data_IF_142946400135
#
_entry.id   IF_142946400135
#
_cell.length_a   1.000
_cell.length_b   1.000
_cell.length_c   1.000
_cell.angle_alpha   90.00
_cell.angle_beta   90.00
_cell.angle_gamma   90.00
#
_symmetry.space_group_name_H-M   'P 1'
#
loop_
_entity.id
_entity.type
_entity.pdbx_description
1 polymer ?
#
# COMPACT_ATOMS: atom_id res chain seq x y z
N UNK A 1 13.87 -10.23 -4.44
CA UNK A 1 12.57 -8.82 -4.19
C UNK A 1 11.80 -9.19 -5.03
N UNK A 2 10.91 -9.03 -4.38
CA UNK A 2 9.63 -9.42 -5.29
C UNK A 2 9.68 -8.58 -6.54
N UNK A 3 8.29 -8.90 -7.21
CA UNK A 3 8.35 -8.18 -8.40
C UNK A 3 6.88 -7.86 -8.61
N UNK A 4 6.94 -6.34 -8.81
CA UNK A 4 5.41 -5.46 -9.07
C UNK A 4 4.80 -6.46 -10.12
N UNK A 5 3.77 -6.70 -9.81
CA UNK A 5 2.39 -7.22 -10.84
C UNK A 5 2.05 -5.99 -12.08
N UNK A 6 2.66 -6.28 -13.76
CA UNK A 6 2.29 -5.11 -14.35
C UNK A 6 0.63 -5.29 -14.63
N UNK A 7 -0.03 -4.37 -13.73
CA UNK A 7 -1.68 -4.37 -13.87
C UNK A 7 -2.14 -3.48 -15.29
N UNK A 8 -1.90 -2.65 -15.81
CA UNK A 8 -1.90 -2.22 -16.96
C UNK A 8 -2.21 -3.56 -17.92
N UNK A 9 -0.60 -3.56 -18.21
CA UNK A 9 -0.57 -4.97 -19.18
C UNK A 9 -1.88 -6.17 -18.95
N UNK A 10 -1.67 -6.51 -17.88
CA UNK A 10 -2.61 -7.84 -17.50
C UNK A 10 -4.02 -7.07 -17.74
N UNK A 11 -4.87 -6.42 -17.54
CA UNK A 11 -6.05 -6.07 -17.71
C UNK A 11 -6.28 -5.31 -18.79
N UNK A 12 -5.27 -5.21 -19.81
CA UNK A 12 -5.79 -4.22 -21.03
C UNK A 12 -5.74 -5.58 -22.05
N UNK A 13 -5.28 -7.04 -21.52
CA UNK A 13 -5.31 -7.67 -22.56
C UNK A 13 -6.83 -8.40 -22.43
N UNK A 14 -7.01 -8.31 -24.13
CA UNK A 14 -8.97 -8.97 -24.66
C UNK A 14 -9.09 -10.41 -23.88
N UNK A 15 -9.01 -10.29 -22.59
CA UNK A 15 -9.65 -11.45 -22.12
C UNK A 15 -10.96 -11.00 -20.97
N UNK A 16 -12.26 -11.32 -21.38
CA UNK A 16 -13.14 -10.52 -20.86
C UNK A 16 -13.48 -11.28 -19.69
N UNK A 17 -12.51 -12.09 -18.98
CA UNK A 17 -12.73 -12.69 -17.55
C UNK A 17 -11.82 -12.94 -16.55
N UNK A 18 -10.80 -11.88 -17.30
CA UNK A 18 -9.12 -11.89 -16.36
C UNK A 18 -9.38 -10.45 -15.59
N UNK A 19 -10.60 -9.13 -16.40
CA UNK A 19 -10.72 -8.05 -15.80
C UNK A 19 -11.68 -7.87 -14.47
N UNK A 20 -12.85 -9.06 -14.86
CA UNK A 20 -14.12 -9.31 -14.29
C UNK A 20 -13.47 -9.93 -12.79
N UNK A 21 -12.78 -10.50 -12.62
CA UNK A 21 -12.35 -11.74 -11.49
C UNK A 21 -11.48 -11.08 -10.81
N UNK A 22 -11.02 -9.63 -11.54
CA UNK A 22 -10.27 -8.98 -10.79
C UNK A 22 -10.70 -7.89 -9.73
N UNK A 23 -11.74 -7.73 -10.80
CA UNK A 23 -12.69 -6.71 -10.07
C UNK A 23 -13.50 -7.17 -8.80
N UNK A 24 -13.91 -8.51 -9.19
CA UNK A 24 -14.52 -9.13 -7.80
C UNK A 24 -13.91 -9.58 -7.24
N UNK A 25 -12.73 -10.44 -7.29
CA UNK A 25 -11.44 -10.06 -6.11
C UNK A 25 -11.16 -9.02 -5.34
N UNK A 26 -11.16 -7.91 -5.56
CA UNK A 26 -10.74 -6.61 -5.16
C UNK A 26 -11.96 -5.94 -4.19
N UNK A 27 -13.16 -6.25 -4.95
CA UNK A 27 -14.34 -6.04 -4.32
C UNK A 27 -14.41 -7.03 -2.76
N UNK A 28 -14.35 -8.21 -3.08
CA UNK A 28 -14.39 -8.93 -2.19
C UNK A 28 -13.28 -8.87 -0.94
N UNK A 29 -12.78 -8.05 -0.77
CA UNK A 29 -11.79 -7.57 0.06
C UNK A 29 -9.88 -8.03 -0.01
N UNK A 30 -10.13 -8.52 -1.29
CA UNK A 30 -9.10 -9.49 -1.94
C UNK A 30 -9.28 -10.92 -1.82
N UNK A 31 -10.38 -11.39 -1.37
CA UNK A 31 -10.24 -12.42 -1.14
C UNK A 31 -11.46 -13.49 -2.04
N UNK A 32 -11.77 -14.41 -1.97
CA UNK A 32 -12.97 -15.28 -2.53
C UNK A 32 -12.57 -16.65 -2.53
N UNK A 33 -13.52 -17.43 -2.30
CA UNK A 33 -13.63 -18.84 -3.03
C UNK A 33 -13.75 -18.92 -4.38
N UNK A 34 -13.13 -20.34 -4.75
CA UNK A 34 -13.76 -20.64 -6.39
C UNK A 34 -14.85 -20.53 -6.64
N UNK A 35 -15.94 -21.18 -5.84
CA UNK A 35 -17.12 -21.14 -5.66
C UNK A 35 -18.23 -20.06 -6.40
N UNK A 36 -17.75 -19.00 -5.50
CA UNK A 36 -17.74 -17.64 -5.00
C UNK A 36 -17.58 -16.73 -6.48
N UNK A 37 -16.34 -16.60 -7.08
CA UNK A 37 -15.66 -16.63 -8.43
C UNK A 37 -16.48 -17.23 -9.24
N UNK A 38 -17.22 -17.89 -9.25
CA UNK A 38 -17.70 -19.30 -10.18
C UNK A 38 -18.90 -18.47 -10.55
N UNK A 39 -19.80 -18.46 -9.30
CA UNK A 39 -21.27 -17.60 -9.68
C UNK A 39 -21.51 -15.88 -9.37
N UNK A 40 -20.45 -15.35 -9.62
CA UNK A 40 -20.03 -14.04 -9.69
C UNK A 40 -19.78 -13.43 -11.04
N UNK A 41 -19.10 -14.56 -11.88
CA UNK A 41 -18.85 -14.94 -13.24
C UNK A 41 -20.12 -15.38 -14.46
N UNK A 42 -21.34 -15.61 -13.55
CA UNK A 42 -22.75 -16.77 -14.26
C UNK A 42 -21.93 -17.67 -14.63
N UNK A 43 -21.64 -18.45 -13.72
CA UNK A 43 -21.47 -20.12 -13.47
C UNK A 43 -20.51 -20.14 -15.34
N UNK A 44 -19.30 -19.92 -15.29
CA UNK A 44 -18.82 -20.38 -16.80
C UNK A 44 -18.08 -21.75 -16.70
N UNK A 45 -17.78 -22.70 -17.58
CA UNK A 45 -17.31 -23.81 -17.41
C UNK A 45 -16.18 -23.78 -16.30
N UNK A 46 -16.27 -24.55 -15.55
CA UNK A 46 -14.34 -25.08 -14.44
C UNK A 46 -13.33 -24.60 -14.97
N UNK A 47 -13.14 -25.05 -16.22
CA UNK A 47 -11.28 -24.70 -17.03
C UNK A 47 -11.49 -23.56 -17.27
N UNK A 48 -12.55 -22.72 -17.82
CA UNK A 48 -12.81 -21.96 -17.90
C UNK A 48 -12.01 -20.68 -17.06
N UNK A 49 -12.44 -20.49 -15.72
CA UNK A 49 -12.54 -20.10 -14.65
C UNK A 49 -10.90 -20.42 -14.34
N UNK A 50 -10.52 -21.26 -14.01
CA UNK A 50 -9.45 -22.13 -13.97
C UNK A 50 -8.03 -21.60 -14.80
N UNK A 51 -8.37 -21.68 -15.96
CA UNK A 51 -7.23 -20.96 -16.93
C UNK A 51 -7.22 -19.57 -17.12
N UNK A 52 -7.97 -18.49 -16.46
CA UNK A 52 -7.89 -17.26 -16.62
C UNK A 52 -7.69 -17.09 -15.05
N UNK A 53 -7.77 -17.95 -13.96
CA UNK A 53 -7.18 -17.59 -12.70
C UNK A 53 -5.47 -18.00 -12.86
N UNK A 54 -5.08 -19.40 -13.23
CA UNK A 54 -4.07 -19.42 -13.77
C UNK A 54 -2.92 -18.42 -14.50
N UNK A 55 -3.88 -17.44 -15.33
CA UNK A 55 -2.92 -16.58 -16.15
C UNK A 55 -2.82 -15.32 -14.99
N UNK A 56 -3.97 -14.64 -14.16
CA UNK A 56 -3.51 -14.49 -12.67
C UNK A 56 -2.36 -14.73 -11.69
N UNK A 57 -2.11 -15.64 -11.62
CA UNK A 57 -1.52 -16.43 -10.89
C UNK A 57 0.07 -16.53 -11.41
N UNK A 58 -0.21 -16.40 -12.51
CA UNK A 58 1.30 -16.68 -13.33
C UNK A 58 2.13 -15.03 -13.35
N UNK A 59 0.95 -14.42 -13.93
CA UNK A 59 1.40 -12.98 -13.71
C UNK A 59 1.12 -12.30 -12.43
N UNK A 60 1.68 -13.27 -11.35
CA UNK A 60 1.44 -12.56 -10.13
C UNK A 60 0.63 -11.89 -9.03
N UNK A 61 -0.56 -11.42 -10.41
CA UNK A 61 -1.49 -10.81 -9.43
C UNK A 61 -2.35 -11.44 -8.69
N UNK A 62 -2.49 -12.72 -8.35
CA UNK A 62 -3.13 -13.58 -7.26
C UNK A 62 -2.68 -14.76 -6.80
N UNK A 63 -2.77 -15.78 -6.00
CA UNK A 63 -2.74 -16.66 -5.67
C UNK A 63 -3.60 -17.95 -5.25
N UNK A 64 -3.18 -19.21 -5.26
CA UNK A 64 -4.55 -19.89 -4.71
C UNK A 64 -4.06 -20.11 -2.85
N UNK A 65 -4.38 -20.39 -2.21
CA UNK A 65 -4.81 -20.78 -0.79
C UNK A 65 -5.17 -22.17 -0.75
N UNK A 66 -5.12 -22.91 0.55
CA UNK A 66 -5.68 -23.96 0.98
C UNK A 66 -7.16 -23.70 0.68
N UNK A 67 -8.19 -25.00 0.46
CA UNK A 67 -9.69 -25.26 0.24
C UNK A 67 -10.11 -24.40 -0.88
N UNK A 68 -9.60 -24.09 -1.69
CA UNK A 68 -9.86 -23.20 -3.13
C UNK A 68 -10.05 -21.98 -2.69
N UNK A 69 -9.73 -21.50 -2.39
CA UNK A 69 -9.47 -19.65 -1.78
C UNK A 69 -8.41 -19.14 -2.67
N UNK A 70 -8.86 -18.21 -3.97
CA UNK A 70 -8.21 -17.07 -4.11
C UNK A 70 -8.28 -16.33 -3.93
N UNK A 71 -6.56 -15.29 -3.78
CA UNK A 71 -6.27 -14.63 -2.82
C UNK A 71 -5.58 -13.21 -3.96
N UNK A 72 -5.83 -11.79 -4.02
CA UNK A 72 -5.12 -11.58 -4.69
C UNK A 72 -3.61 -11.05 -3.73
N UNK A 73 -2.39 -11.10 -4.69
CA UNK A 73 -1.08 -10.94 -3.90
C UNK A 73 -1.13 -9.78 -3.09
N UNK A 74 -1.52 -8.73 -3.79
CA UNK A 74 -1.17 -7.55 -3.32
C UNK A 74 -2.82 -7.17 -3.22
N UNK A 75 -3.03 -6.34 -1.97
CA UNK A 75 -4.61 -5.68 -1.66
C UNK A 75 -4.24 -4.50 -2.29
N UNK A 76 -3.24 -3.79 -2.35
CA UNK A 76 -3.12 -1.98 -2.38
C UNK A 76 -2.33 -2.33 -3.89
N UNK A 77 -2.29 -1.96 -5.17
CA UNK A 77 -3.89 -1.05 -5.27
C UNK A 77 -5.38 -1.22 -5.73
N UNK A 78 -5.42 -2.82 -6.02
CA UNK A 78 -6.72 -3.37 -6.75
C UNK A 78 -7.99 -3.12 -5.39
N UNK A 79 -7.80 -3.04 -4.40
CA UNK A 79 -8.52 -3.04 -3.24
C UNK A 79 -8.70 -1.46 -3.28
N UNK A 80 -7.92 -0.83 -3.14
CA UNK A 80 -8.21 0.34 -3.07
C UNK A 80 -8.99 1.26 -4.18
N UNK A 81 -8.72 1.06 -5.18
CA UNK A 81 -9.18 1.05 -6.36
C UNK A 81 -11.25 1.04 -6.91
N UNK A 82 -11.04 -0.44 -6.52
CA UNK A 82 -12.56 -0.90 -5.94
C UNK A 82 -13.18 -0.44 -5.18
N UNK A 83 -12.93 0.30 -4.05
CA UNK A 83 -13.59 1.18 -2.51
C UNK A 83 -13.74 0.39 -1.93
N UNK A 84 -13.12 -1.46 -1.70
CA UNK A 84 -13.30 -1.99 -1.09
C UNK A 84 -12.91 -1.57 0.31
N UNK A 85 -13.40 -2.21 1.21
CA UNK A 85 -13.29 -1.60 3.43
C UNK A 85 -12.20 -3.11 3.90
N UNK A 86 -11.14 -2.65 3.35
CA UNK A 86 -9.79 -3.12 3.47
C UNK A 86 -9.26 -2.01 4.11
N UNK A 87 -8.79 -2.45 6.23
CA UNK A 87 -7.96 -1.56 6.54
C UNK A 87 -6.78 -0.40 6.13
N UNK A 88 -6.49 0.21 6.49
CA UNK A 88 -5.58 0.95 5.82
C UNK A 88 -4.27 1.22 6.70
N UNK A 89 -3.05 0.47 6.18
CA UNK A 89 -1.77 0.85 6.79
C UNK A 89 -0.81 2.53 6.51
N UNK A 90 -0.28 3.28 6.92
CA UNK A 90 0.11 4.29 6.82
C UNK A 90 1.75 3.78 6.70
N UNK A 91 2.90 4.45 5.65
CA UNK A 91 3.92 4.24 5.80
C UNK A 91 4.44 5.57 5.91
N UNK A 92 5.55 5.94 6.50
CA UNK A 92 5.87 7.73 6.61
C UNK A 92 7.87 7.29 7.28
N UNK A 93 8.30 8.40 6.73
CA UNK A 93 9.41 8.60 6.95
C UNK A 93 9.69 9.49 8.71
N UNK A 94 10.23 9.68 9.45
CA UNK A 94 10.40 10.79 10.88
C UNK A 94 11.54 10.85 10.90
N UNK A 95 11.95 12.16 11.23
CA UNK A 95 13.08 13.00 11.31
C UNK A 95 13.24 12.88 13.12
N UNK A 96 14.43 13.68 13.35
CA UNK A 96 14.86 13.75 14.80
C UNK A 96 13.50 15.00 14.98
N UNK A 97 12.78 14.66 16.64
CA UNK A 97 12.05 15.71 16.94
C UNK A 97 12.38 17.38 17.21
N UNK A 98 13.91 18.01 17.11
CA UNK A 98 14.12 18.80 17.13
C UNK A 98 13.09 19.90 18.01
N UNK A 99 12.70 19.57 19.18
CA UNK A 99 12.12 20.44 19.76
C UNK A 99 10.64 20.52 19.54
N UNK A 100 9.67 20.21 18.08
CA UNK A 100 8.85 20.05 17.81
C UNK A 100 7.63 18.77 19.07
N UNK A 101 6.66 19.56 18.68
CA UNK A 101 5.67 19.24 19.74
C UNK A 101 4.93 18.22 19.28
N UNK A 102 4.89 18.21 18.11
CA UNK A 102 3.66 17.25 16.95
C UNK A 102 4.26 16.38 16.02
N UNK A 103 4.17 15.16 15.70
CA UNK A 103 5.56 14.13 14.35
C UNK A 103 4.68 15.01 13.40
N UNK A 104 5.20 14.73 12.50
CA UNK A 104 4.25 14.92 11.05
C UNK A 104 3.84 13.29 11.15
N UNK A 105 4.33 12.27 11.50
CA UNK A 105 3.64 11.06 11.53
C UNK A 105 1.49 11.33 12.14
N UNK A 106 1.97 11.65 13.05
CA UNK A 106 0.95 12.30 13.91
C UNK A 106 -0.12 13.16 13.13
N UNK A 107 0.31 14.06 12.88
CA UNK A 107 -0.57 15.10 11.41
C UNK A 107 -1.02 14.34 10.21
N UNK A 108 -0.24 13.59 9.83
CA UNK A 108 -0.85 12.66 8.24
C UNK A 108 -1.70 11.93 8.63
N UNK A 109 -1.30 10.97 10.12
CA UNK A 109 -2.66 9.67 10.82
C UNK A 109 -3.32 11.00 10.56
N UNK A 110 -3.92 11.89 11.61
CA UNK A 110 -4.90 12.53 11.70
C UNK A 110 -5.28 13.52 10.86
N UNK A 111 -4.75 13.66 9.78
CA UNK A 111 -5.55 14.08 8.10
C UNK A 111 -6.20 13.26 7.50
N UNK A 112 -5.66 12.20 7.80
CA UNK A 112 -6.22 11.01 6.54
C UNK A 112 -7.19 10.66 7.14
N UNK A 113 -7.13 10.43 8.54
CA UNK A 113 -8.38 9.79 9.48
C UNK A 113 -9.57 11.20 9.55
N UNK A 114 -9.10 11.93 9.01
CA UNK A 114 -10.38 13.10 8.88
C UNK A 114 -11.01 12.99 8.01
N UNK A 115 -9.79 12.46 6.29
CA UNK A 115 -10.53 12.66 5.60
C UNK A 115 -11.52 11.18 5.38
N UNK A 116 -11.72 10.87 6.61
CA UNK A 116 -12.37 8.92 6.45
C UNK A 116 -11.38 7.80 6.23
N UNK A 117 -9.85 7.64 6.47
CA UNK A 117 -9.43 6.71 6.25
C UNK A 117 -9.05 6.30 7.77
N UNK A 118 -9.42 4.78 7.48
CA UNK A 118 -9.47 4.18 8.79
C UNK A 118 -8.04 3.27 8.89
N UNK A 119 -6.68 4.18 9.51
CA UNK A 119 -5.33 3.57 9.82
C UNK A 119 -5.53 2.53 11.05
N UNK A 120 -5.20 1.40 10.63
CA UNK A 120 -5.01 0.67 11.69
C UNK A 120 -3.58 0.30 11.83
N UNK A 121 -2.57 -0.02 11.34
CA UNK A 121 -1.43 0.15 11.32
C UNK A 121 -0.61 1.55 10.80
N UNK A 122 0.27 1.56 11.30
CA UNK A 122 1.84 2.56 11.20
C UNK A 122 2.69 1.90 11.13
N UNK A 123 3.81 2.24 10.42
CA UNK A 123 4.99 2.09 10.51
C UNK A 123 5.77 2.89 9.71
N UNK A 124 6.71 3.31 10.75
CA UNK A 124 7.34 4.79 10.78
C UNK A 124 9.36 3.81 10.39
N UNK A 125 9.72 4.69 9.32
CA UNK A 125 11.40 4.27 8.99
C UNK A 125 12.01 5.91 9.47
N UNK A 126 12.77 5.13 10.44
CA UNK A 126 13.45 6.32 11.18
C UNK A 126 15.16 5.43 11.58
N UNK A 127 15.69 6.60 12.08
CA UNK A 127 17.35 6.47 12.70
C UNK A 127 17.04 6.04 14.21
N UNK A 128 17.40 5.48 15.03
CA UNK A 128 17.75 5.01 16.23
C UNK A 128 17.23 6.09 17.45
N UNK A 129 18.20 6.92 17.11
CA UNK A 129 18.15 8.91 18.13
C UNK A 129 16.62 9.19 17.31
N UNK A 130 16.30 9.12 16.16
CA UNK A 130 15.14 10.31 15.78
C UNK A 130 13.74 9.38 16.68
N UNK A 131 13.65 7.91 16.65
CA UNK A 131 13.01 7.00 17.41
C UNK A 131 13.03 7.08 18.75
N UNK A 132 14.23 8.07 19.04
CA UNK A 132 14.29 7.68 20.83
C UNK A 132 14.28 8.89 21.28
N UNK A 133 13.90 10.13 20.20
CA UNK A 133 13.66 11.68 20.58
C UNK A 133 11.97 12.01 20.64
N UNK A 134 11.26 10.64 19.79
CA UNK A 134 9.51 10.72 19.84
C UNK A 134 9.16 10.34 20.93
N UNK A 135 9.87 8.91 21.59
CA UNK A 135 9.45 7.85 22.13
C UNK A 135 8.06 8.15 23.67
N UNK A 136 8.53 9.60 24.00
CA UNK A 136 8.16 10.03 25.09
C UNK A 136 7.08 11.43 24.66
N UNK A 137 6.80 11.51 23.17
CA UNK A 137 6.26 12.78 22.77
C UNK A 137 5.31 12.38 21.61
N UNK A 138 5.06 11.05 21.37
CA UNK A 138 3.98 10.60 20.69
C UNK A 138 2.73 9.97 21.29
N UNK A 139 1.02 10.73 21.31
CA UNK A 139 0.14 10.37 21.82
C UNK A 139 -0.08 9.02 22.08
N UNK A 140 -0.45 8.29 23.63
CA UNK A 140 -0.41 6.47 23.78
C UNK A 140 -1.46 5.79 22.34
N UNK A 141 -2.41 6.86 22.02
CA UNK A 141 -3.26 6.12 21.11
C UNK A 141 -2.58 5.73 19.71
N UNK A 142 -1.56 6.87 19.39
CA UNK A 142 -1.11 6.36 18.34
C UNK A 142 0.09 5.99 18.02
N UNK A 143 0.95 5.78 19.65
CA UNK A 143 1.93 5.04 19.58
C UNK A 143 1.63 3.23 20.23
N UNK A 144 0.33 2.67 20.44
CA UNK A 144 0.21 1.64 20.20
C UNK A 144 0.15 0.85 18.99
N UNK A 145 -0.03 2.02 17.62
CA UNK A 145 -0.50 1.19 16.57
C UNK A 145 1.16 1.67 15.63
N UNK A 146 2.15 2.22 16.17
CA UNK A 146 3.22 2.07 15.82
C UNK A 146 3.69 1.11 15.74
N UNK A 147 4.51 0.64 14.68
CA UNK A 147 6.07 -0.13 14.64
C UNK A 147 6.95 0.64 13.64
N UNK A 148 8.49 0.99 14.52
CA UNK A 148 9.54 1.56 14.45
C UNK A 148 10.41 0.78 13.67
N UNK A 149 10.45 0.97 12.37
CA UNK A 149 11.59 0.35 11.59
C UNK A 149 13.26 1.18 11.60
N UNK A 150 14.11 1.20 12.29
CA UNK A 150 15.30 1.79 12.20
C UNK A 150 16.27 1.25 11.91
N UNK A 151 16.11 2.48 10.81
CA UNK A 151 17.61 2.57 9.81
C UNK A 151 19.36 3.33 10.53
N UNK A 152 20.24 2.55 9.85
CA UNK A 152 21.37 3.77 10.01
C UNK A 152 21.41 4.77 9.51
N UNK A 153 22.16 5.93 9.62
CA UNK A 153 22.07 7.27 8.97
C UNK A 153 22.35 7.49 7.56
N UNK A 154 23.28 6.70 7.49
CA UNK A 154 24.49 6.64 6.26
C UNK A 154 23.36 5.54 5.11
N UNK A 155 22.50 5.10 5.45
CA UNK A 155 21.78 4.71 4.74
C UNK A 155 20.13 5.39 4.42
N UNK A 156 20.54 6.45 4.84
CA UNK A 156 18.92 7.41 4.63
C UNK A 156 19.69 8.49 3.58
N UNK A 157 21.21 8.42 3.61
CA UNK A 157 21.62 9.28 2.28
C UNK A 157 21.47 9.16 1.07
N UNK A 158 21.25 7.30 1.19
CA UNK A 158 21.59 6.45 -0.36
C UNK A 158 20.35 5.87 -0.74
N UNK A 159 19.56 6.41 -1.97
CA UNK A 159 18.56 6.30 -2.51
C UNK A 159 17.80 4.88 -2.50
N UNK A 160 19.05 4.02 -3.50
CA UNK A 160 19.06 2.52 -3.76
C UNK A 160 19.19 1.56 -1.95
N UNK A 161 19.97 2.11 -1.09
CA UNK A 161 19.50 1.11 0.03
C UNK A 161 18.31 1.28 0.95
N UNK A 162 17.77 2.82 0.89
CA UNK A 162 16.11 2.88 1.52
C UNK A 162 15.30 2.39 0.68
N UNK A 163 15.77 2.46 -0.85
CA UNK A 163 14.43 1.49 -1.62
C UNK A 163 14.86 -0.19 -1.14
N UNK A 164 16.26 -0.97 -1.17
CA UNK A 164 16.15 -2.10 -0.54
C UNK A 164 15.48 -2.47 0.76
N UNK A 165 15.60 -1.41 1.90
CA UNK A 165 14.78 -1.49 3.22
C UNK A 165 14.14 -1.50 3.15
N UNK A 166 13.09 -0.76 2.11
CA UNK A 166 11.35 -0.22 2.98
C UNK A 166 11.03 -0.84 1.82
N UNK A 167 11.55 -1.55 0.34
CA UNK A 167 10.41 -2.25 -0.18
C UNK A 167 9.94 -3.23 0.39
N UNK A 168 10.45 -4.69 1.26
CA UNK A 168 9.74 -5.52 1.89
C UNK A 168 8.53 -5.16 2.77
N UNK A 169 9.14 -4.18 3.56
CA UNK A 169 7.87 -3.16 4.54
C UNK A 169 6.49 -3.41 3.89
N UNK A 170 6.80 -2.36 2.29
CA UNK A 170 5.43 -1.83 2.14
C UNK A 170 5.30 -3.08 1.54
N UNK A 171 5.78 -4.04 0.81
CA UNK A 171 4.98 -5.25 0.45
C UNK A 171 4.87 -5.89 1.07
N UNK A 172 5.00 -6.49 2.60
CA UNK A 172 4.40 -6.59 3.21
C UNK A 172 3.00 -6.41 4.04
N UNK A 173 3.16 -5.26 3.93
CA UNK A 173 2.19 -3.96 4.37
C UNK A 173 0.82 -4.70 3.45
N UNK A 174 1.40 -4.58 1.72
CA UNK A 174 0.18 -4.33 1.02
C UNK A 174 -0.47 -5.79 0.64
N UNK A 175 0.18 -7.12 1.35
CA UNK A 175 -0.46 -7.86 1.28
C UNK A 175 -1.51 -8.24 2.15
N UNK A 176 -1.90 -7.20 3.15
CA UNK A 176 -2.63 -7.17 4.10
C UNK A 176 -3.40 -5.75 4.51
N UNK A 177 -2.96 -4.84 3.95
CA UNK A 177 -3.30 -3.37 3.94
C UNK A 177 -3.65 -2.49 2.74
N UNK A 178 -4.49 -1.39 2.69
CA UNK A 178 -4.72 -0.37 1.61
C UNK A 178 -3.23 0.38 2.62
N UNK A 179 -2.36 0.57 1.37
CA UNK A 179 -1.25 1.45 2.23
C UNK A 179 -1.13 2.88 1.46
N UNK A 180 -0.81 3.86 2.37
CA UNK A 180 -0.49 4.84 1.78
C UNK A 180 0.96 5.36 2.79
N UNK A 181 1.81 5.95 1.76
CA UNK A 181 3.25 6.21 1.57
C UNK A 181 2.96 7.60 2.12
N UNK A 182 3.98 7.92 2.60
CA UNK A 182 4.56 9.22 2.96
C UNK A 182 5.35 10.14 3.27
N UNK A 183 6.15 10.47 2.32
CA UNK A 183 7.35 11.06 1.79
C UNK A 183 7.58 13.05 2.68
N UNK A 184 6.78 13.14 3.63
CA UNK A 184 7.22 14.51 4.30
C UNK A 184 7.91 14.52 5.14
N UNK A 185 8.83 13.77 5.81
CA UNK A 185 9.89 13.46 6.47
C UNK A 185 10.58 13.35 5.91
N UNK A 186 12.15 13.37 6.19
CA UNK A 186 13.73 12.77 6.32
C UNK A 186 14.26 13.48 4.68
N UNK A 187 15.52 13.26 4.79
CA UNK A 187 16.21 13.47 3.77
C UNK A 187 15.26 13.59 2.38
N UNK A 188 16.44 14.25 1.89
CA UNK A 188 15.92 14.50 -0.11
C UNK A 188 15.92 12.96 -0.76
N UNK A 189 17.08 12.19 -0.57
CA UNK A 189 16.68 11.22 -1.31
C UNK A 189 16.21 10.21 -0.45
N UNK A 190 15.70 10.30 0.34
CA UNK A 190 14.19 9.79 1.22
C UNK A 190 13.29 9.61 0.52
N UNK A 191 12.76 10.95 0.54
CA UNK A 191 11.51 11.33 -0.09
C UNK A 191 12.04 10.63 -1.77
N UNK A 192 12.84 10.91 -2.46
CA UNK A 192 12.87 10.53 -4.14
C UNK A 192 12.73 8.86 -3.67
N UNK A 193 13.22 8.02 -2.99
CA UNK A 193 13.32 6.93 -2.66
C UNK A 193 11.71 6.14 -2.84
N UNK A 194 10.87 6.93 -1.51
CA UNK A 194 9.52 6.79 -1.38
C UNK A 194 8.50 7.08 -2.79
N UNK A 195 8.66 8.46 -3.36
CA UNK A 195 8.29 8.26 -4.58
C UNK A 195 8.46 7.10 -5.60
N UNK A 196 9.94 7.08 -5.36
CA UNK A 196 10.14 5.76 -6.88
C UNK A 196 9.55 4.52 -6.38
N UNK A 197 9.43 3.91 -4.73
CA UNK A 197 8.34 2.81 -4.25
C UNK A 197 6.85 3.37 -4.78
N UNK A 198 6.52 4.11 -4.60
CA UNK A 198 5.04 4.63 -4.35
C UNK A 198 4.20 4.36 -5.63
N UNK A 199 5.23 4.29 -7.04
CA UNK A 199 5.55 4.37 -8.40
C UNK A 199 5.10 3.39 -9.16
N UNK A 200 6.30 2.52 -8.62
CA UNK A 200 7.17 0.88 -9.09
C UNK A 200 5.65 0.38 -8.30
N UNK A 201 4.96 0.20 -6.82
CA UNK A 201 4.47 -0.57 -6.75
C UNK A 201 2.98 0.07 -6.46
N UNK A 202 2.59 1.20 -7.39
CA UNK A 202 1.45 1.44 -7.45
C UNK A 202 0.39 2.16 -6.10
N UNK A 203 1.13 2.52 -5.21
CA UNK A 203 0.68 2.97 -3.99
C UNK A 203 0.00 4.41 -3.96
N UNK A 204 -0.67 4.85 -3.43
CA UNK A 204 -0.89 6.60 -3.11
C UNK A 204 0.06 6.94 -2.04
N UNK A 205 0.72 8.10 -2.35
CA UNK A 205 1.68 9.34 -2.15
C UNK A 205 1.13 10.43 -1.43
N UNK A 206 1.64 10.48 -0.03
CA UNK A 206 1.24 12.33 0.85
C UNK A 206 3.06 12.28 0.60
N UNK A 207 1.82 13.96 0.72
CA UNK A 207 3.15 15.15 1.34
C UNK A 207 2.44 15.87 2.33
N UNK A 208 2.76 16.37 3.66
CA UNK A 208 2.14 17.21 4.53
C UNK A 208 2.96 18.41 4.71
N UNK A 209 1.92 19.34 3.84
CA UNK A 209 2.14 21.20 4.46
C UNK A 209 1.78 21.26 6.16
N UNK A 210 2.79 20.47 6.91
CA UNK A 210 2.88 21.34 8.08
C UNK A 210 2.58 22.61 8.54
N UNK A 211 2.72 23.74 8.07
CA UNK A 211 2.52 25.14 8.05
C UNK A 211 0.95 25.26 7.87
N UNK A 212 0.54 24.62 7.02
CA UNK A 212 -0.88 24.75 6.31
C UNK A 212 -2.10 23.38 7.28
N UNK A 213 -1.28 22.41 7.77
CA UNK A 213 -1.86 21.30 8.20
C UNK A 213 -2.65 20.65 7.04
N UNK A 214 -2.10 20.73 5.55
CA UNK A 214 -3.08 20.26 4.33
C UNK A 214 -1.71 18.77 3.70
N UNK A 215 -3.05 18.23 3.34
CA UNK A 215 -2.71 17.25 2.82
C UNK A 215 -2.63 17.30 1.63
N UNK A 216 -1.66 16.96 0.76
CA UNK A 216 -1.26 16.95 -0.63
C UNK A 216 -1.23 15.64 -1.40
N UNK A 217 -1.98 14.86 -1.88
CA UNK A 217 -1.53 13.36 -2.63
C UNK A 217 -1.29 13.81 -4.01
N UNK A 218 0.53 13.29 -3.84
CA UNK A 218 1.36 13.01 -4.99
C UNK A 218 0.92 12.33 -5.96
N UNK A 219 0.32 10.70 -5.43
CA UNK A 219 -0.29 10.07 -6.40
C UNK A 219 -1.26 9.81 -5.43
N UNK A 220 -2.56 9.97 -6.01
CA UNK A 220 -3.85 9.74 -5.47
C UNK A 220 -4.48 8.33 -5.54
N UNK A 221 -5.70 8.11 -5.51
CA UNK A 221 -6.63 7.01 -5.63
C UNK A 221 -6.70 7.16 -7.23
N UNK A 222 -7.23 8.41 -7.31
CA UNK A 222 -7.77 9.17 -8.81
C UNK A 222 -6.60 8.46 -10.02
N UNK A 223 -5.53 9.03 -9.59
CA UNK A 223 -4.42 8.69 -10.69
C UNK A 223 -4.23 7.10 -10.25
N UNK A 224 -4.09 6.38 -9.52
CA UNK A 224 -4.05 5.31 -9.92
C UNK A 224 -5.30 4.30 -10.70
N UNK A 225 -6.82 4.41 -10.60
CA UNK A 225 -7.86 4.54 -11.57
C UNK A 225 -7.56 4.97 -12.90
N UNK A 226 -7.47 5.93 -12.61
CA UNK A 226 -6.74 6.11 -14.29
C UNK A 226 -5.53 5.35 -15.22
N UNK A 227 -4.83 4.88 -14.36
CA UNK A 227 -3.65 4.15 -14.88
C UNK A 227 -3.99 2.65 -14.76
N UNK A 228 -5.11 2.38 -13.94
CA UNK A 228 -5.47 0.59 -13.70
C UNK A 228 -5.99 -0.15 -13.80
N UNK A 229 -6.85 -0.22 -15.24
CA UNK A 229 -8.41 -0.72 -16.07
C UNK A 229 -8.67 -1.55 -15.08
N UNK A 230 -9.30 -1.60 -14.25
CA UNK A 230 -9.82 -2.56 -13.38
C UNK A 230 -12.04 -2.19 -13.82
N UNK A 231 -11.89 -0.75 -13.52
CA UNK A 231 -13.20 -0.94 -13.71
C UNK A 231 -13.53 -0.52 -15.57
#
# INVERSE_FOLDING_TARGET
MEVPPDYFRVLSARRRYVKQLVKYLAEARGEAKFTDLLKALGNPPKSTLSNNLDVLIRLGVAERRGRGLIRLRFKTPLCLIANADVPAAYLGLLGLRDQRRVSETETAVKLLEGEGWKIEKVKVVTTLEAAGSWRNYIPSRLQSRIEWHTLAGDVLDNIQLIEQQVEPILTGLMKEYTVIVDCTSGTRPAGIAYYRLASKWSTPLIYVYEQRQKLAWLISREDLKQRIPIT
#
